data_IF_638121392353
#
_entry.id   IF_638121392353
#
_cell.length_a   1.000
_cell.length_b   1.000
_cell.length_c   1.000
_cell.angle_alpha   90.00
_cell.angle_beta   90.00
_cell.angle_gamma   90.00
#
_symmetry.space_group_name_H-M   'P 1'
#
loop_
_entity.id
_entity.type
_entity.pdbx_description
1 polymer ?
#
# COMPACT_ATOMS: atom_id res chain seq x y z
N UNK A 1 -13.35 -0.31 11.55
CA UNK A 1 -14.07 0.41 11.15
C UNK A 1 -15.18 1.06 11.54
N UNK A 2 -15.21 1.74 11.64
CA UNK A 2 -16.34 1.87 11.22
C UNK A 2 -16.77 2.39 10.36
N UNK A 3 -17.29 2.59 10.93
CA UNK A 3 -17.93 2.80 10.12
C UNK A 3 -18.62 3.21 10.24
N UNK A 4 -18.79 4.11 10.19
CA UNK A 4 -20.35 4.76 9.49
C UNK A 4 -19.75 5.15 8.38
N UNK A 5 -20.40 4.35 7.21
CA UNK A 5 -20.48 4.25 6.00
C UNK A 5 -21.56 4.97 5.44
N UNK A 6 -21.28 5.74 4.69
CA UNK A 6 -22.31 6.59 4.53
C UNK A 6 -23.20 6.19 2.91
N UNK A 7 -22.91 4.35 2.54
CA UNK A 7 -23.68 3.86 1.84
C UNK A 7 -23.00 4.52 0.01
N UNK A 8 -21.48 5.48 0.26
CA UNK A 8 -21.17 5.59 -0.58
C UNK A 8 -19.76 4.38 -1.45
N UNK A 9 -19.88 4.24 -2.21
CA UNK A 9 -18.82 3.35 -2.36
C UNK A 9 -17.56 3.75 -2.73
N UNK A 10 -17.03 5.18 -3.05
CA UNK A 10 -16.15 5.81 -3.01
C UNK A 10 -15.23 5.70 -1.56
N UNK A 11 -16.95 6.45 -0.93
CA UNK A 11 -16.21 6.52 0.76
C UNK A 11 -15.86 5.03 1.10
N UNK A 12 -16.29 3.76 0.80
CA UNK A 12 -15.53 2.94 1.43
C UNK A 12 -14.58 2.39 1.08
N UNK A 13 -14.18 2.43 -0.63
CA UNK A 13 -12.83 2.37 -1.16
C UNK A 13 -11.65 3.37 -0.17
N UNK A 14 -12.15 4.96 0.39
CA UNK A 14 -11.21 5.60 0.44
C UNK A 14 -10.92 5.22 2.09
N UNK A 15 -11.87 4.45 2.70
CA UNK A 15 -12.16 4.01 4.41
C UNK A 15 -10.64 2.95 3.73
N UNK A 16 -10.86 2.20 3.35
CA UNK A 16 -9.88 1.04 2.58
C UNK A 16 -7.98 1.39 2.29
N UNK A 17 -8.11 2.40 1.60
CA UNK A 17 -7.43 2.56 0.64
C UNK A 17 -6.57 4.14 1.08
N UNK A 18 -7.51 5.06 1.60
CA UNK A 18 -7.12 6.31 1.87
C UNK A 18 -5.53 6.65 2.83
N UNK A 19 -4.94 7.77 2.71
CA UNK A 19 -4.26 8.33 3.26
C UNK A 19 -2.98 7.78 2.58
N UNK A 20 -1.92 8.66 2.64
CA UNK A 20 -0.75 8.96 1.37
C UNK A 20 0.17 7.38 1.23
N UNK A 21 0.10 6.46 2.28
CA UNK A 21 1.00 5.65 2.06
C UNK A 21 0.80 4.20 1.51
N UNK A 22 -0.68 3.52 1.71
CA UNK A 22 -1.08 2.38 1.56
C UNK A 22 -1.42 1.61 0.31
N UNK A 23 -1.60 2.64 -0.36
CA UNK A 23 -1.27 2.34 -1.88
C UNK A 23 0.03 2.16 -2.33
N UNK A 24 0.90 2.93 -2.32
CA UNK A 24 2.15 2.90 -2.31
C UNK A 24 2.68 1.80 -1.95
N UNK A 25 2.67 1.10 -0.63
CA UNK A 25 2.79 0.01 -0.23
C UNK A 25 2.77 -1.48 -1.31
N UNK A 26 1.48 -1.23 -1.47
CA UNK A 26 0.83 -2.42 -2.57
C UNK A 26 1.58 -2.18 -3.30
N UNK A 27 1.67 -0.88 -3.95
CA UNK A 27 2.12 -0.96 -5.32
C UNK A 27 3.72 -1.70 -5.17
N UNK A 28 4.70 -1.65 -4.44
CA UNK A 28 5.84 -2.44 -3.90
C UNK A 28 5.49 -3.80 -3.86
N UNK A 29 4.76 -4.28 -2.95
CA UNK A 29 4.24 -5.21 -3.21
C UNK A 29 3.64 -6.01 -4.85
N UNK A 30 3.81 -5.60 -5.00
CA UNK A 30 2.83 -6.20 -6.61
C UNK A 30 4.17 -6.51 -7.11
N UNK A 31 5.47 -6.38 -6.86
CA UNK A 31 6.76 -6.47 -7.44
C UNK A 31 7.05 -7.66 -7.00
N UNK A 32 7.21 -8.23 -5.30
CA UNK A 32 7.46 -9.28 -4.96
C UNK A 32 7.42 -9.26 -3.22
N UNK A 33 6.82 -10.53 -2.96
CA UNK A 33 7.04 -10.15 -1.35
C UNK A 33 8.25 -9.55 -0.82
N UNK A 34 7.91 -9.03 0.26
CA UNK A 34 9.19 -8.09 0.96
C UNK A 34 9.29 -7.99 2.32
N UNK A 35 10.32 -8.01 2.47
CA UNK A 35 10.55 -7.86 4.24
C UNK A 35 10.29 -6.69 4.62
N UNK A 36 10.12 -6.06 6.03
CA UNK A 36 9.84 -4.57 6.33
C UNK A 36 11.26 -3.85 6.21
N UNK A 37 12.43 -4.16 6.11
CA UNK A 37 13.22 -3.42 5.62
C UNK A 37 13.45 -2.90 4.14
N UNK A 38 13.06 -3.61 3.46
CA UNK A 38 12.94 -3.54 2.01
C UNK A 38 11.84 -2.54 1.84
N UNK A 39 10.60 -2.64 1.90
CA UNK A 39 9.31 -1.89 2.31
C UNK A 39 10.12 -0.26 2.45
N UNK A 40 10.85 -0.13 3.61
CA UNK A 40 11.59 1.44 3.90
C UNK A 40 12.47 1.47 3.44
N UNK A 41 13.19 0.44 2.73
CA UNK A 41 14.07 1.41 1.19
C UNK A 41 13.38 1.65 0.43
N UNK A 42 12.23 1.09 -0.05
CA UNK A 42 11.99 1.59 -1.53
C UNK A 42 10.43 2.43 -0.82
N UNK A 43 10.73 3.34 0.12
CA UNK A 43 9.73 4.11 0.69
C UNK A 43 10.71 5.38 1.76
N UNK A 44 11.97 5.87 0.83
CA UNK A 44 12.47 6.06 2.33
C UNK A 44 11.75 7.33 3.10
N UNK A 45 10.96 7.87 3.20
CA UNK A 45 9.85 9.31 3.34
C UNK A 45 9.03 8.65 4.28
N UNK A 46 8.71 7.20 4.76
CA UNK A 46 7.95 6.71 5.44
C UNK A 46 8.40 6.69 6.47
N UNK A 47 7.73 6.62 8.00
CA UNK A 47 8.70 6.61 9.04
C UNK A 47 8.47 5.10 9.49
N UNK A 48 9.05 4.46 10.33
CA UNK A 48 8.94 2.63 11.13
C UNK A 48 7.39 2.69 11.68
N UNK A 49 7.19 3.75 12.13
CA UNK A 49 5.82 3.79 12.72
C UNK A 49 4.64 3.73 12.12
N UNK A 50 4.66 4.47 10.57
CA UNK A 50 3.63 4.46 9.64
C UNK A 50 3.46 3.27 8.60
N UNK A 51 4.75 2.60 8.51
CA UNK A 51 4.84 1.87 8.15
C UNK A 51 4.07 0.85 9.17
N UNK A 52 4.50 0.23 9.92
CA UNK A 52 3.99 -0.52 11.09
C UNK A 52 2.36 -0.34 10.92
N UNK A 53 2.00 0.90 11.35
CA UNK A 53 0.55 0.80 11.13
C UNK A 53 -0.25 0.68 9.78
N UNK A 54 0.27 1.01 8.69
CA UNK A 54 -0.44 0.92 7.24
C UNK A 54 -0.42 -0.43 7.32
N UNK A 55 0.57 -1.44 7.40
CA UNK A 55 0.89 -2.99 7.00
C UNK A 55 -0.02 -3.47 8.06
N UNK A 56 -0.70 -3.66 9.34
CA UNK A 56 -1.52 -3.45 10.23
C UNK A 56 -3.03 -3.65 9.27
N UNK A 57 -3.44 -2.32 9.26
CA UNK A 57 -4.38 -2.43 8.74
C UNK A 57 -4.65 -2.80 7.09
N UNK A 58 -3.23 -3.09 6.41
CA UNK A 58 -3.57 -3.70 5.01
C UNK A 58 -4.27 -5.14 5.69
N UNK A 59 -3.19 -5.57 6.63
CA UNK A 59 -3.90 -7.69 6.65
C UNK A 59 -4.74 -7.31 7.62
N UNK A 60 -5.25 -6.21 8.49
CA UNK A 60 -6.50 -6.29 8.77
C UNK A 60 -7.47 -6.50 7.74
N UNK A 61 -7.41 -5.84 6.96
CA UNK A 61 -8.22 -5.69 5.79
C UNK A 61 -8.42 -6.58 5.04
N UNK A 62 -7.67 -7.63 5.25
CA UNK A 62 -6.95 -8.94 4.32
C UNK A 62 -6.28 -8.95 3.08
N UNK A 63 -5.69 -7.71 3.05
CA UNK A 63 -5.27 -7.44 1.59
C UNK A 63 -3.68 -8.13 1.66
N UNK A 64 -3.05 -8.16 2.95
CA UNK A 64 -1.55 -8.32 2.81
C UNK A 64 -1.71 -9.59 3.64
N UNK A 65 -0.53 -10.37 3.92
CA UNK A 65 -0.73 -11.49 4.58
C UNK A 65 1.01 -10.98 5.25
N UNK A 66 1.17 -11.20 6.17
CA UNK A 66 2.24 -11.51 7.23
C UNK A 66 2.55 -12.94 7.36
N UNK A 67 3.87 -13.48 6.91
CA UNK A 67 3.82 -14.75 7.46
C UNK A 67 5.37 -14.37 7.91
N UNK A 68 5.23 -15.55 9.10
CA UNK A 68 6.69 -15.73 10.13
C UNK A 68 7.61 -16.72 10.10
N UNK A 69 8.21 -16.79 9.43
CA UNK A 69 9.53 -18.01 9.36
C UNK A 69 10.16 -17.81 10.47
N UNK A 70 9.95 -19.16 11.11
CA UNK A 70 10.76 -19.77 12.57
C UNK A 70 11.90 -19.85 12.40
N UNK A 71 12.62 -18.78 11.52
CA UNK A 71 14.25 -18.66 11.24
C UNK A 71 15.00 -18.26 12.74
N UNK A 72 16.24 -18.07 12.91
CA UNK A 72 17.28 -17.40 13.46
C UNK A 72 18.52 -16.65 12.52
N UNK A 73 17.91 -15.20 12.55
CA UNK A 73 17.17 -14.27 12.91
C UNK A 73 15.51 -14.80 12.55
N UNK A 74 14.47 -14.35 13.27
CA UNK A 74 13.42 -14.36 12.78
C UNK A 74 13.26 -13.48 11.45
N UNK A 75 12.43 -14.34 10.14
CA UNK A 75 12.22 -13.67 9.31
C UNK A 75 10.66 -13.63 8.59
N UNK A 76 10.26 -12.46 8.60
CA UNK A 76 8.68 -11.76 8.33
C UNK A 76 9.02 -11.72 6.85
N UNK A 77 7.97 -11.95 5.97
CA UNK A 77 7.54 -11.66 4.67
C UNK A 77 6.20 -11.08 4.27
N UNK A 78 6.34 -10.06 3.98
CA UNK A 78 4.58 -9.54 3.57
C UNK A 78 4.39 -9.81 2.45
N UNK A 79 3.29 -10.61 1.83
CA UNK A 79 2.77 -10.51 0.63
C UNK A 79 1.23 -10.42 -0.09
N UNK A 80 0.95 -9.83 -1.17
CA UNK A 80 -0.22 -9.92 -1.28
C UNK A 80 -1.33 -11.14 -1.50
N UNK A 81 -2.65 -10.67 -0.83
CA UNK A 81 -3.31 -11.89 -0.59
C UNK A 81 -4.38 -11.85 -2.49
N UNK A 82 -5.05 -12.74 -2.51
CA UNK A 82 -5.48 -12.26 -3.62
C UNK A 82 -6.66 -11.35 -3.99
N UNK A 83 -6.91 -10.68 -2.82
CA UNK A 83 -8.00 -9.87 -2.44
C UNK A 83 -6.75 -8.31 -2.81
N UNK A 84 -5.93 -8.74 -2.18
CA UNK A 84 -4.82 -7.16 -2.45
C UNK A 84 -4.39 -7.14 -3.53
N UNK A 85 -4.41 -8.31 -4.38
CA UNK A 85 -4.11 -8.27 -6.08
C UNK A 85 -5.10 -7.39 -6.79
N UNK A 86 -6.62 -6.98 -6.24
CA UNK A 86 -7.36 -6.28 -7.00
C UNK A 86 -6.99 -4.88 -6.67
N UNK A 87 -6.52 -4.55 -6.10
CA UNK A 87 -5.97 -3.07 -6.08
C UNK A 87 -5.15 -2.98 -7.12
N UNK A 88 -4.28 -3.97 -8.21
CA UNK A 88 -3.66 -3.34 -9.16
C UNK A 88 -3.76 -2.89 -10.35
N UNK A 89 -5.76 -2.52 -10.35
CA UNK A 89 -6.30 -2.13 -11.38
C UNK A 89 -6.40 -0.13 -10.89
N UNK A 90 -6.34 -0.56 -9.68
CA UNK A 90 -6.71 0.87 -8.84
C UNK A 90 -5.10 1.56 -8.79
N UNK A 91 -4.41 0.98 -8.92
CA UNK A 91 -2.89 1.64 -8.55
C UNK A 91 -2.85 2.01 -10.41
N UNK A 92 -2.88 1.36 -11.40
CA UNK A 92 -2.86 1.31 -12.46
C UNK A 92 -3.18 2.74 -12.44
N UNK A 93 -5.25 3.08 -12.45
CA UNK A 93 -5.06 4.22 -12.66
C UNK A 93 -4.72 5.69 -12.21
N UNK A 94 -3.96 5.20 -11.22
CA UNK A 94 -3.67 5.89 -10.00
C UNK A 94 -2.33 6.70 -10.86
N UNK A 95 -1.89 5.74 -11.50
CA UNK A 95 -0.38 5.79 -12.19
C UNK A 95 -0.57 6.95 -12.83
N UNK A 96 -1.57 6.54 -13.59
CA UNK A 96 -2.25 7.10 -15.40
C UNK A 96 -1.97 8.75 -14.55
N UNK A 97 -3.13 9.06 -13.52
CA UNK A 97 -3.37 10.37 -13.01
C UNK A 97 -2.17 11.11 -12.53
N UNK A 98 -1.49 10.11 -11.75
CA UNK A 98 0.02 10.82 -11.77
C UNK A 98 0.70 11.65 -12.86
N UNK A 99 0.68 10.83 -13.94
CA UNK A 99 1.41 10.54 -15.26
C UNK A 99 1.01 12.19 -15.76
N UNK A 100 -0.78 12.32 -16.14
CA UNK A 100 -1.20 13.54 -16.44
C UNK A 100 -0.55 14.68 -15.92
N UNK A 101 -0.90 14.53 -14.20
CA UNK A 101 -0.13 15.56 -13.22
C UNK A 101 0.68 15.80 -13.92
N UNK A 102 1.87 15.13 -14.09
CA UNK A 102 3.48 15.68 -14.08
C UNK A 102 3.51 16.77 -15.66
N UNK A 103 2.16 15.63 -16.53
CA UNK A 103 2.07 16.61 -17.91
C UNK A 103 2.12 18.06 -17.42
N UNK A 104 0.64 17.90 -17.06
CA UNK A 104 0.23 19.68 -16.31
C UNK A 104 1.30 20.66 -16.07
N UNK A 105 2.68 19.44 -15.13
CA UNK A 105 2.85 20.55 -14.55
C UNK A 105 4.41 20.64 -15.06
N UNK A 106 4.56 20.68 -16.99
CA UNK A 106 4.93 20.56 -17.44
C UNK A 106 6.23 21.88 -17.10
N UNK A 107 7.63 21.07 -17.04
CA UNK A 107 8.35 22.60 -17.08
C UNK A 107 8.92 22.83 -15.57
N UNK A 108 8.08 22.57 -14.65
CA UNK A 108 8.45 22.10 -13.47
C UNK A 108 9.59 20.57 -12.99
N UNK A 109 10.78 20.71 -13.31
CA UNK A 109 11.64 19.45 -13.27
C UNK A 109 11.36 18.83 -11.70
N UNK A 110 11.26 17.45 -11.84
CA UNK A 110 11.24 16.51 -11.21
C UNK A 110 12.73 16.13 -10.64
#
# INVERSE_FOLDING_TARGET
>A
MKSVVSGCSVEEAMNLIGGRWRLLIVSYLLEKPKRFSELRRDIPAISQRMLTMDLRALEEAGLVLRTVFPEVPVKVIYNLTPDGLRLKKVINVVQELGLWLKGRNEGVEC
#
